data_IF_503491364526
#
_entry.id   IF_503491364526
#
_cell.length_a   1.000
_cell.length_b   1.000
_cell.length_c   1.000
_cell.angle_alpha   90.00
_cell.angle_beta   90.00
_cell.angle_gamma   90.00
#
_symmetry.space_group_name_H-M   'P 1'
#
loop_
_entity.id
_entity.type
_entity.pdbx_description
1 polymer ?
#
# COMPACT_ATOMS: atom_id res chain seq x y z
N UNK A 1 -16.10 19.83 -19.93
CA UNK A 1 -14.86 19.16 -20.12
C UNK A 1 -14.76 18.56 -18.75
N UNK A 2 -14.97 17.63 -18.03
CA UNK A 2 -14.78 17.27 -16.68
C UNK A 2 -13.84 16.59 -16.28
N UNK A 3 -12.81 17.46 -15.55
CA UNK A 3 -11.24 17.09 -15.13
C UNK A 3 -11.66 15.99 -14.00
N UNK A 4 -11.57 15.17 -14.33
CA UNK A 4 -11.75 13.37 -12.88
C UNK A 4 -10.44 13.89 -12.69
N UNK A 5 -10.58 14.29 -11.28
CA UNK A 5 -9.23 14.05 -10.34
C UNK A 5 -8.95 12.80 -9.59
N UNK A 6 -7.79 12.43 -10.51
CA UNK A 6 -7.82 10.59 -10.25
C UNK A 6 -6.39 11.10 -8.86
N UNK A 7 -7.36 10.61 -7.78
CA UNK A 7 -6.04 10.41 -6.66
C UNK A 7 -4.22 10.08 -6.75
N UNK A 8 -3.59 10.94 -6.91
CA UNK A 8 -2.48 10.52 -6.69
C UNK A 8 -2.00 9.56 -6.00
N UNK A 9 -1.43 8.45 -5.34
CA UNK A 9 -1.04 7.17 -4.38
C UNK A 9 -1.51 6.84 -3.78
N UNK A 10 -3.15 6.61 -4.47
CA UNK A 10 -3.93 5.70 -3.53
C UNK A 10 -3.29 4.13 -4.12
N UNK A 11 -3.09 3.26 -3.26
CA UNK A 11 -2.89 2.29 -3.64
C UNK A 11 -4.30 1.39 -4.58
N UNK A 12 -4.46 1.25 -5.82
CA UNK A 12 -4.71 0.69 -6.35
C UNK A 12 -5.27 -0.89 -6.10
N UNK A 13 -6.14 -0.98 -5.54
CA UNK A 13 -6.83 -2.40 -5.42
C UNK A 13 -6.88 -3.08 -7.44
N UNK A 14 -5.63 -3.13 -7.67
CA UNK A 14 -5.47 -4.16 -8.23
C UNK A 14 -6.04 -5.87 -8.03
N UNK A 15 -6.92 -6.19 -7.51
CA UNK A 15 -7.43 -6.98 -6.82
C UNK A 15 -7.64 -8.39 -7.33
N UNK A 16 -7.89 -8.07 -8.79
CA UNK A 16 -8.10 -9.36 -9.47
C UNK A 16 -6.67 -10.46 -9.30
N UNK A 17 -5.75 -9.57 -9.65
CA UNK A 17 -4.27 -10.17 -9.59
C UNK A 17 -3.49 -10.73 -8.74
N UNK A 18 -3.68 -9.51 -7.52
CA UNK A 18 -3.33 -9.73 -6.50
C UNK A 18 -4.35 -11.03 -5.57
N UNK A 19 -5.32 -10.76 -5.55
CA UNK A 19 -6.22 -12.49 -4.55
C UNK A 19 -5.93 -13.24 -4.18
N UNK A 20 -5.11 -13.65 -5.31
CA UNK A 20 -4.60 -14.95 -5.30
C UNK A 20 -3.44 -15.02 -4.66
N UNK A 21 -2.52 -13.93 -4.94
CA UNK A 21 -1.72 -14.08 -4.22
C UNK A 21 -1.39 -13.86 -2.43
N UNK A 22 -2.43 -13.22 -2.56
CA UNK A 22 -2.86 -12.53 -0.70
C UNK A 22 -3.64 -13.87 -0.23
N UNK A 23 -4.20 -14.54 -0.87
CA UNK A 23 -4.78 -16.17 -0.24
C UNK A 23 -4.01 -16.75 -0.03
N UNK A 24 -2.89 -16.96 -1.19
CA UNK A 24 -1.43 -17.94 -1.14
C UNK A 24 -0.74 -17.61 0.08
N UNK A 25 -0.19 -16.11 0.44
CA UNK A 25 -0.13 -15.95 1.80
C UNK A 25 -0.55 -16.06 3.42
N UNK A 26 -1.52 -15.55 2.88
CA UNK A 26 -2.18 -15.87 4.40
C UNK A 26 -2.71 -17.30 4.51
N UNK A 27 -2.78 -18.48 3.67
CA UNK A 27 -2.11 -20.13 3.90
C UNK A 27 -0.76 -20.54 4.41
N UNK A 28 0.03 -19.42 3.82
CA UNK A 28 1.50 -19.56 3.83
C UNK A 28 2.03 -19.35 5.39
N UNK A 29 2.05 -17.99 5.54
CA UNK A 29 2.52 -17.34 6.50
C UNK A 29 2.05 -17.73 7.95
N UNK A 30 3.01 -17.35 9.20
CA UNK A 30 2.21 -17.85 10.53
C UNK A 30 1.66 -16.41 10.85
N UNK A 31 0.87 -16.76 11.65
CA UNK A 31 -0.62 -15.33 12.08
C UNK A 31 -0.16 -14.36 12.88
N UNK A 32 0.92 -14.80 13.30
CA UNK A 32 2.17 -13.93 14.43
C UNK A 32 3.42 -13.48 13.57
N UNK A 33 3.26 -13.26 11.90
CA UNK A 33 4.24 -13.06 11.14
C UNK A 33 4.09 -11.49 11.10
N UNK A 34 5.36 -10.81 10.93
CA UNK A 34 5.20 -9.25 10.38
C UNK A 34 4.60 -9.00 9.45
N UNK A 35 4.72 -10.03 8.40
CA UNK A 35 4.06 -10.12 7.07
C UNK A 35 2.29 -10.23 7.53
N UNK A 36 1.74 -11.11 8.27
CA UNK A 36 0.66 -10.95 8.13
C UNK A 36 -0.15 -9.49 9.21
N UNK A 37 0.73 -9.53 10.16
CA UNK A 37 0.80 -8.14 10.90
C UNK A 37 0.36 -6.28 10.26
N UNK A 38 1.59 -6.74 9.13
CA UNK A 38 1.29 -5.64 8.15
C UNK A 38 0.63 -5.20 6.70
N UNK A 39 0.26 -6.97 6.71
CA UNK A 39 -1.00 -7.01 6.08
C UNK A 39 -2.05 -6.62 6.06
N UNK A 40 -2.33 -7.13 7.66
CA UNK A 40 -3.84 -5.91 8.28
C UNK A 40 -4.03 -4.94 8.80
N UNK A 41 -2.59 -4.40 9.36
CA UNK A 41 -2.66 -2.55 9.94
C UNK A 41 -1.75 -1.85 8.52
N UNK A 42 -1.44 -1.65 7.60
CA UNK A 42 -0.65 -1.32 7.01
C UNK A 42 -1.29 0.07 6.87
N UNK A 43 -3.01 -0.33 6.53
CA UNK A 43 -3.56 1.18 5.77
C UNK A 43 -3.62 2.03 7.16
N UNK A 44 -3.49 1.68 8.64
CA UNK A 44 -3.57 2.54 9.85
C UNK A 44 -2.40 2.66 10.21
N UNK A 45 -1.15 2.04 9.89
CA UNK A 45 -0.07 2.29 10.16
C UNK A 45 0.06 3.48 8.98
N UNK A 46 0.27 3.29 7.70
CA UNK A 46 0.98 4.25 6.57
C UNK A 46 -0.76 5.05 6.17
N UNK A 47 -1.39 5.55 7.22
CA UNK A 47 -2.73 6.28 6.04
C UNK A 47 -2.32 7.23 4.87
N UNK A 48 -2.56 7.27 4.09
CA UNK A 48 -2.29 7.76 2.42
C UNK A 48 -2.31 9.60 2.67
N UNK A 49 -2.70 9.77 3.52
CA UNK A 49 -3.28 11.45 3.82
C UNK A 49 -2.16 11.92 4.44
N UNK A 50 -1.46 11.01 5.35
CA UNK A 50 0.13 11.00 5.66
C UNK A 50 1.15 11.58 5.29
N UNK A 51 1.04 11.65 3.93
CA UNK A 51 1.47 11.67 2.50
C UNK A 51 1.19 12.37 1.75
N UNK A 52 -0.02 13.09 1.67
CA UNK A 52 -0.69 13.74 0.67
C UNK A 52 0.36 15.32 0.59
N UNK A 53 0.90 15.44 1.41
CA UNK A 53 2.09 16.70 0.93
C UNK A 53 2.98 16.33 0.26
N UNK A 54 3.61 15.25 0.08
CA UNK A 54 4.44 14.92 -0.46
C UNK A 54 4.40 14.75 -2.45
N UNK A 55 3.31 14.94 -2.32
CA UNK A 55 2.77 15.04 -3.73
C UNK A 55 2.33 15.65 -4.65
N UNK A 56 2.48 16.35 -5.57
CA UNK A 56 1.86 17.27 -6.08
C UNK A 56 1.04 16.92 -7.00
N UNK A 57 0.07 17.81 -7.78
CA UNK A 57 -1.70 17.10 -8.35
C UNK A 57 -0.67 16.75 -9.37
N UNK A 58 0.45 16.78 -10.09
CA UNK A 58 1.32 16.35 -11.16
C UNK A 58 2.16 15.92 -11.47
N UNK A 59 1.60 14.11 -11.70
CA UNK A 59 3.45 13.49 -11.26
C UNK A 59 2.96 11.57 -12.26
N UNK A 60 4.16 11.38 -12.33
CA UNK A 60 4.37 9.86 -12.95
C UNK A 60 3.47 9.12 -11.68
N UNK A 61 3.00 7.81 -12.45
CA UNK A 61 2.42 6.55 -11.49
C UNK A 61 3.80 6.37 -10.55
N UNK A 62 3.96 6.57 -9.46
CA UNK A 62 4.53 6.30 -8.40
C UNK A 62 3.89 5.31 -7.49
N UNK A 63 4.91 4.34 -6.92
CA UNK A 63 4.72 3.30 -6.12
C UNK A 63 4.29 4.38 -5.12
N UNK A 64 2.85 3.81 -4.53
CA UNK A 64 2.43 4.26 -3.13
C UNK A 64 3.53 4.38 -1.90
N UNK A 65 3.46 5.41 -1.24
CA UNK A 65 4.34 6.11 0.31
C UNK A 65 4.20 4.80 1.01
N UNK A 66 2.54 4.71 1.26
CA UNK A 66 1.91 3.54 2.17
C UNK A 66 3.71 2.78 2.01
N UNK A 67 3.06 1.86 0.68
CA UNK A 67 4.19 0.37 0.36
C UNK A 67 5.64 0.97 0.66
N UNK A 68 6.20 1.88 0.55
CA UNK A 68 7.82 1.99 0.77
C UNK A 68 7.48 2.28 2.07
N UNK A 69 6.93 3.13 3.06
CA UNK A 69 6.72 2.89 4.66
C UNK A 69 6.88 1.87 5.28
N UNK A 70 6.02 0.71 4.35
CA UNK A 70 6.14 -1.17 4.76
C UNK A 70 7.72 -1.43 4.61
N UNK A 71 8.24 -1.44 3.51
CA UNK A 71 9.50 -1.79 2.85
C UNK A 71 10.31 -0.83 3.80
N UNK A 72 10.82 0.06 4.30
CA UNK A 72 11.80 0.00 5.16
C UNK A 72 11.32 0.07 6.04
N UNK A 73 10.44 -0.04 7.01
CA UNK A 73 9.98 -1.20 8.29
C UNK A 73 10.34 -2.47 8.29
N UNK A 74 9.90 -2.93 7.49
CA UNK A 74 10.60 -4.24 7.03
C UNK A 74 12.23 -4.37 6.90
N UNK A 75 13.21 -3.65 5.77
CA UNK A 75 14.26 -3.44 5.77
C UNK A 75 15.40 -2.96 7.84
N UNK A 76 14.49 -2.60 8.94
CA UNK A 76 15.29 -2.37 9.64
C UNK A 76 15.17 -3.19 10.64
N UNK A 77 14.13 -4.32 10.80
CA UNK A 77 14.25 -5.54 11.85
C UNK A 77 15.26 -6.65 11.52
#
# INVERSE_FOLDING_TARGET
MRIEHFPLGIADSQSNLFDDMAQFCEKTLPKDSIYAFLHDERNRLFPDEAFADLFSGRGRQSVPPSSIATVMVLQRL
#
